data_IF_112702126633
#
_entry.id   IF_112702126633
#
_cell.length_a   1.000
_cell.length_b   1.000
_cell.length_c   1.000
_cell.angle_alpha   90.00
_cell.angle_beta   90.00
_cell.angle_gamma   90.00
#
_symmetry.space_group_name_H-M   'P 1'
#
loop_
_entity.id
_entity.type
_entity.pdbx_description
1 polymer ?
#
# COMPACT_ATOMS: atom_id res chain seq x y z
N UNK A 1 -32.04 -24.13 0.88
CA UNK A 1 -30.98 -24.42 -0.27
C UNK A 1 -30.72 -23.19 -0.82
N UNK A 2 -29.39 -22.03 -0.70
CA UNK A 2 -29.34 -20.89 -0.76
C UNK A 2 -29.37 -20.56 -2.33
N UNK A 3 -30.02 -19.84 -3.16
CA UNK A 3 -29.84 -19.77 -4.70
C UNK A 3 -28.67 -18.96 -5.01
N UNK A 4 -27.74 -19.71 -5.57
CA UNK A 4 -26.28 -19.08 -5.59
C UNK A 4 -26.66 -17.94 -6.62
N UNK A 5 -27.48 -18.11 -7.62
CA UNK A 5 -27.74 -17.20 -8.95
C UNK A 5 -27.96 -16.12 -8.32
N UNK A 6 -29.16 -15.73 -7.54
CA UNK A 6 -29.80 -14.58 -7.10
C UNK A 6 -28.60 -14.09 -5.46
N UNK A 7 -27.97 -14.64 -5.10
CA UNK A 7 -26.86 -14.28 -4.25
C UNK A 7 -25.58 -13.66 -5.14
N UNK A 8 -25.42 -13.92 -6.19
CA UNK A 8 -24.41 -13.76 -6.97
C UNK A 8 -25.04 -12.30 -7.97
N UNK A 9 -26.00 -12.23 -8.37
CA UNK A 9 -26.47 -11.23 -8.82
C UNK A 9 -26.91 -9.72 -7.29
N UNK A 10 -27.07 -10.26 -6.02
CA UNK A 10 -27.32 -9.51 -4.76
C UNK A 10 -25.51 -8.84 -4.35
N UNK A 11 -24.71 -10.03 -4.88
CA UNK A 11 -23.72 -9.33 -4.74
C UNK A 11 -23.13 -8.70 -5.67
N UNK A 12 -22.98 -8.36 -6.87
CA UNK A 12 -22.96 -7.76 -8.40
C UNK A 12 -23.08 -6.76 -7.68
N UNK A 13 -24.78 -6.46 -7.67
CA UNK A 13 -25.10 -5.34 -7.53
C UNK A 13 -24.83 -4.31 -6.16
N UNK A 14 -24.07 -4.88 -4.97
CA UNK A 14 -24.26 -4.26 -3.89
C UNK A 14 -22.59 -3.70 -4.07
N UNK A 15 -21.57 -4.47 -5.38
CA UNK A 15 -20.08 -4.24 -5.32
C UNK A 15 -20.34 -2.99 -5.87
N UNK A 16 -21.46 -2.93 -7.37
CA UNK A 16 -21.81 -1.25 -8.27
C UNK A 16 -22.46 -0.10 -7.26
N UNK A 17 -22.68 -0.76 -6.36
CA UNK A 17 -23.13 0.42 -5.56
C UNK A 17 -22.39 0.82 -4.39
N UNK A 18 -21.08 -0.07 -4.19
CA UNK A 18 -20.14 0.27 -3.62
C UNK A 18 -19.28 0.97 -3.93
N UNK A 19 -19.14 1.12 -5.86
CA UNK A 19 -18.40 1.38 -6.32
C UNK A 19 -18.42 2.91 -6.82
N UNK A 20 -19.94 2.88 -6.97
CA UNK A 20 -20.56 4.13 -7.27
C UNK A 20 -20.40 5.39 -6.41
N UNK A 21 -20.56 4.90 -4.84
CA UNK A 21 -20.70 5.40 -3.17
C UNK A 21 -18.89 5.36 -3.70
N UNK A 22 -18.21 5.26 -3.54
CA UNK A 22 -16.47 5.28 -3.75
C UNK A 22 -16.10 6.43 -4.62
N UNK A 23 -16.87 6.40 -5.60
CA UNK A 23 -16.77 7.30 -6.88
C UNK A 23 -17.34 8.69 -6.47
N UNK A 24 -18.22 9.10 -6.33
CA UNK A 24 -19.26 10.07 -5.55
C UNK A 24 -18.35 10.60 -4.40
N UNK A 25 -18.18 9.76 -3.62
CA UNK A 25 -17.31 10.02 -2.28
C UNK A 25 -15.76 10.61 -2.63
N UNK A 26 -15.28 10.27 -3.84
CA UNK A 26 -14.02 10.53 -4.29
C UNK A 26 -14.29 12.22 -4.84
N UNK A 27 -15.50 11.76 -5.65
CA UNK A 27 -15.43 13.88 -6.54
C UNK A 27 -15.80 15.10 -5.32
N UNK A 28 -16.82 14.08 -4.34
CA UNK A 28 -16.81 15.35 -2.96
C UNK A 28 -15.78 15.66 -2.69
N UNK A 29 -14.61 14.27 -2.01
CA UNK A 29 -13.41 14.90 -1.49
C UNK A 29 -12.31 15.76 -1.95
N UNK A 30 -12.45 15.32 -3.20
CA UNK A 30 -11.10 16.31 -3.76
C UNK A 30 -11.15 17.68 -3.30
N UNK A 31 -12.17 18.62 -3.23
CA UNK A 31 -12.06 20.09 -2.98
C UNK A 31 -11.51 19.87 -1.84
N UNK A 32 -12.03 19.33 -0.56
CA UNK A 32 -11.71 19.18 1.03
C UNK A 32 -10.17 18.69 1.25
N UNK A 33 -9.57 17.91 0.04
CA UNK A 33 -8.11 17.01 -0.29
C UNK A 33 -7.58 18.56 -0.55
N UNK A 34 -7.92 19.41 -1.67
CA UNK A 34 -6.80 20.15 -2.46
C UNK A 34 -6.56 21.38 -1.26
N UNK A 35 -7.12 21.42 -0.57
CA UNK A 35 -7.79 22.90 0.43
C UNK A 35 -6.59 22.45 1.84
N UNK A 36 -6.47 21.05 2.29
CA UNK A 36 -5.64 20.82 2.62
C UNK A 36 -4.10 21.13 2.74
N UNK A 37 -4.44 20.53 1.06
CA UNK A 37 -2.76 20.17 0.61
C UNK A 37 -2.49 21.40 0.41
N UNK A 38 -3.40 22.86 0.15
CA UNK A 38 -2.85 23.97 -0.22
C UNK A 38 -2.48 24.68 1.63
N UNK A 39 -3.28 24.22 2.41
CA UNK A 39 -2.93 24.52 4.09
C UNK A 39 -1.47 23.84 4.25
N UNK A 40 -1.40 23.09 4.33
CA UNK A 40 -0.28 22.26 4.48
C UNK A 40 1.02 22.53 3.64
N UNK A 41 0.98 23.15 2.56
CA UNK A 41 2.13 23.56 2.01
C UNK A 41 2.35 25.02 2.05
N UNK A 42 1.45 25.63 3.36
CA UNK A 42 1.55 27.09 3.36
C UNK A 42 1.99 26.87 5.21
N UNK A 43 1.65 26.24 5.59
CA UNK A 43 2.38 25.91 7.18
C UNK A 43 3.41 25.16 7.24
N UNK A 44 4.19 24.53 5.72
CA UNK A 44 5.20 23.50 5.88
C UNK A 44 6.21 24.97 5.47
N UNK A 45 5.64 26.28 4.41
CA UNK A 45 6.51 27.22 3.94
C UNK A 45 6.80 27.93 5.37
N UNK A 46 5.92 28.71 5.95
CA UNK A 46 5.83 29.02 7.35
C UNK A 46 7.36 28.10 8.26
N UNK A 47 7.20 27.10 8.71
CA UNK A 47 7.77 26.37 9.06
C UNK A 47 9.22 26.33 8.87
N UNK A 48 9.88 26.45 7.26
CA UNK A 48 10.74 26.56 6.59
C UNK A 48 11.76 27.61 7.04
N UNK A 49 10.53 28.97 6.86
CA UNK A 49 10.95 30.20 7.07
C UNK A 49 11.21 30.76 8.61
N UNK A 50 11.00 29.74 9.33
CA UNK A 50 11.07 29.75 10.50
C UNK A 50 12.91 29.01 11.35
N UNK A 51 13.02 27.93 10.33
CA UNK A 51 13.92 26.65 10.37
C UNK A 51 13.26 26.18 11.90
N UNK A 52 12.31 25.92 12.10
CA UNK A 52 11.94 25.76 13.41
C UNK A 52 11.05 23.80 12.78
N UNK A 53 11.38 22.63 13.55
CA UNK A 53 10.90 21.46 13.72
C UNK A 53 9.54 21.36 13.63
N UNK A 54 8.71 22.56 14.80
CA UNK A 54 7.58 21.99 15.42
C UNK A 54 7.12 23.46 15.58
N UNK A 55 6.08 23.99 15.60
CA UNK A 55 5.71 25.22 16.38
C UNK A 55 4.05 24.35 16.71
N UNK A 56 3.67 24.58 18.32
CA UNK A 56 2.68 24.37 18.99
C UNK A 56 1.95 25.30 18.69
N UNK A 57 0.72 25.41 18.78
CA UNK A 57 -0.31 26.74 18.42
C UNK A 57 -1.76 26.51 19.36
N UNK A 58 -2.49 27.14 19.68
CA UNK A 58 -3.65 26.92 20.94
C UNK A 58 -4.89 25.76 19.97
N UNK A 59 -4.66 25.97 18.54
CA UNK A 59 -5.69 24.80 17.95
C UNK A 59 -4.90 23.50 17.41
N UNK A 60 -3.64 23.42 17.97
CA UNK A 60 -2.57 22.15 17.99
C UNK A 60 -1.57 22.48 17.26
N UNK A 61 -0.68 21.61 16.98
CA UNK A 61 0.96 21.38 16.94
C UNK A 61 1.36 21.07 15.36
N UNK A 62 1.71 21.66 14.94
CA UNK A 62 2.46 21.87 13.16
C UNK A 62 4.15 20.95 13.73
N UNK A 63 3.99 20.22 12.91
CA UNK A 63 5.50 19.73 12.85
C UNK A 63 5.45 18.80 11.53
N UNK A 64 7.29 18.87 11.49
CA UNK A 64 7.41 18.91 9.71
C UNK A 64 7.83 16.96 10.20
N UNK A 65 7.29 16.38 8.76
CA UNK A 65 7.41 14.51 8.93
C UNK A 65 8.63 14.47 7.98
N UNK A 66 9.69 14.28 7.64
CA UNK A 66 10.37 13.59 6.79
C UNK A 66 9.96 12.16 6.32
N UNK A 67 9.08 12.76 4.99
CA UNK A 67 8.97 11.02 4.50
C UNK A 67 10.02 10.39 3.34
N UNK A 68 10.94 9.52 3.89
CA UNK A 68 12.10 8.74 3.01
C UNK A 68 11.61 7.72 2.42
N UNK A 69 11.83 8.52 1.04
CA UNK A 69 11.75 7.21 0.11
C UNK A 69 13.18 6.85 -0.58
N UNK A 70 13.38 5.30 -0.48
CA UNK A 70 15.15 4.90 -1.08
C UNK A 70 14.30 4.39 -2.26
N UNK A 71 14.72 4.87 -3.88
CA UNK A 71 14.60 4.55 -4.93
C UNK A 71 15.60 3.57 -5.53
N UNK A 72 15.49 2.32 -5.74
CA UNK A 72 16.94 2.04 -6.49
C UNK A 72 17.05 2.29 -8.07
N UNK A 73 18.37 3.13 -8.01
CA UNK A 73 18.68 3.60 -9.77
C UNK A 73 18.92 2.65 -9.88
N UNK A 74 19.97 1.47 -9.90
CA UNK A 74 20.64 0.85 -10.55
C UNK A 74 20.25 -0.66 -9.23
N UNK A 75 19.56 -1.76 -9.87
CA UNK A 75 19.03 -2.58 -8.63
C UNK A 75 20.31 -3.79 -8.51
N UNK A 76 21.63 -3.18 -9.73
CA UNK A 76 22.28 -4.54 -9.86
C UNK A 76 22.77 -4.28 -8.94
N UNK A 77 24.12 -3.40 -9.06
CA UNK A 77 25.01 -2.50 -8.27
C UNK A 77 24.51 -2.25 -6.70
N UNK A 78 23.22 -2.32 -6.55
CA UNK A 78 23.03 -2.09 -4.94
C UNK A 78 23.09 -3.66 -4.39
N UNK A 79 22.56 -4.59 -5.24
CA UNK A 79 22.62 -6.42 -4.53
C UNK A 79 24.07 -6.46 -3.99
N UNK A 80 25.17 -6.32 -5.36
CA UNK A 80 26.67 -6.79 -5.56
C UNK A 80 26.59 -5.58 -3.58
N UNK A 81 26.13 -4.35 -3.69
CA UNK A 81 26.61 -4.08 -2.62
C UNK A 81 26.51 -4.49 -1.37
N UNK A 82 24.86 -5.09 -1.28
CA UNK A 82 24.34 -5.47 -0.21
C UNK A 82 25.31 -7.19 0.33
N UNK A 83 25.65 -7.77 -1.12
CA UNK A 83 26.00 -9.21 -1.00
C UNK A 83 27.36 -9.04 -0.34
N UNK A 84 28.16 -7.84 -0.87
CA UNK A 84 29.18 -7.59 -0.39
C UNK A 84 30.29 -7.21 0.83
N UNK A 85 28.76 -6.11 1.31
CA UNK A 85 29.09 -5.92 2.90
C UNK A 85 28.51 -6.30 4.07
N UNK A 86 27.50 -7.56 3.37
CA UNK A 86 26.55 -8.61 4.17
C UNK A 86 25.57 -8.04 4.83
N UNK A 87 25.34 -6.46 4.20
CA UNK A 87 24.45 -5.28 4.74
C UNK A 87 22.93 -5.66 4.78
N UNK A 88 22.33 -6.59 4.81
CA UNK A 88 21.13 -7.36 4.66
C UNK A 88 20.26 -6.09 5.13
N UNK A 89 20.60 -5.64 5.82
CA UNK A 89 19.66 -4.91 6.46
C UNK A 89 19.05 -3.92 5.91
N UNK A 90 19.57 -3.45 4.83
CA UNK A 90 19.26 -2.67 3.90
C UNK A 90 17.67 -3.01 3.31
N UNK A 91 18.18 -4.22 3.26
CA UNK A 91 17.29 -5.13 2.28
C UNK A 91 15.99 -5.47 2.65
N UNK A 92 14.84 -5.86 2.24
CA UNK A 92 13.27 -5.73 2.28
C UNK A 92 13.29 -7.42 1.81
N UNK A 93 13.90 -8.18 2.54
CA UNK A 93 13.24 -9.51 1.78
C UNK A 93 11.96 -10.13 1.64
N UNK A 94 11.46 -10.23 0.73
CA UNK A 94 10.01 -10.69 0.90
C UNK A 94 10.35 -12.50 0.02
N UNK A 95 9.68 -12.54 0.47
CA UNK A 95 9.53 -14.03 -0.45
C UNK A 95 8.63 -14.22 -1.82
N UNK A 96 8.75 -14.50 -3.33
CA UNK A 96 8.02 -14.30 -4.03
C UNK A 96 6.81 -15.35 -4.34
N UNK A 97 5.69 -15.01 -3.96
CA UNK A 97 4.44 -16.35 -3.53
C UNK A 97 4.31 -17.32 -5.12
N UNK A 98 4.37 -16.64 -6.20
CA UNK A 98 4.15 -17.46 -7.11
C UNK A 98 5.66 -18.12 -7.10
N UNK A 99 6.89 -18.12 -7.56
CA UNK A 99 7.65 -18.52 -7.15
C UNK A 99 8.04 -20.10 -6.21
N UNK A 100 7.16 -19.20 -5.26
CA UNK A 100 7.00 -20.17 -3.80
C UNK A 100 6.19 -21.26 -4.54
N UNK A 101 5.13 -21.11 -4.86
CA UNK A 101 3.93 -21.95 -5.34
C UNK A 101 4.17 -22.61 -6.72
N UNK A 102 4.97 -22.06 -7.35
CA UNK A 102 6.10 -23.46 -8.38
C UNK A 102 6.88 -24.06 -8.27
N UNK A 103 7.44 -24.00 -7.05
CA UNK A 103 7.97 -25.00 -6.67
C UNK A 103 7.32 -25.55 -5.32
N UNK A 104 6.52 -25.67 -4.73
CA UNK A 104 5.73 -26.33 -4.42
C UNK A 104 4.62 -27.39 -4.85
N UNK A 105 4.69 -27.22 -6.41
CA UNK A 105 4.13 -28.08 -7.31
C UNK A 105 5.26 -29.05 -8.20
N UNK A 106 6.45 -28.65 -7.94
CA UNK A 106 7.94 -29.33 -8.21
C UNK A 106 8.15 -30.31 -7.47
N UNK A 107 8.17 -29.78 -6.33
CA UNK A 107 8.71 -30.25 -4.85
C UNK A 107 7.96 -30.97 -4.00
N UNK A 108 7.03 -30.76 -4.20
CA UNK A 108 5.76 -31.27 -3.17
C UNK A 108 6.02 -30.40 -1.89
N UNK A 109 7.21 -29.66 -1.89
CA UNK A 109 7.94 -29.35 -0.82
C UNK A 109 7.97 -27.81 -0.31
N UNK A 110 7.31 -26.90 1.01
CA UNK A 110 7.55 -25.50 0.90
C UNK A 110 8.72 -25.38 0.88
N UNK A 111 9.68 -24.26 -0.01
CA UNK A 111 11.40 -23.69 0.01
C UNK A 111 12.02 -23.60 1.77
N UNK A 112 12.94 -24.17 2.09
CA UNK A 112 13.47 -24.00 3.82
C UNK A 112 13.13 -22.56 4.12
N UNK A 113 12.31 -22.57 4.98
CA UNK A 113 12.00 -20.98 5.49
C UNK A 113 10.99 -20.22 5.00
N UNK A 114 10.03 -20.88 4.31
CA UNK A 114 9.24 -20.06 3.94
C UNK A 114 7.68 -21.18 4.24
N UNK A 115 6.78 -20.02 5.00
CA UNK A 115 5.70 -21.10 5.73
C UNK A 115 3.93 -20.31 4.64
N UNK A 116 4.15 -21.38 3.39
CA UNK A 116 3.05 -21.01 3.01
C UNK A 116 1.45 -21.55 2.91
N UNK A 117 0.93 -20.57 3.24
CA UNK A 117 -0.71 -20.78 3.50
C UNK A 117 -1.88 -20.72 2.43
N UNK A 118 -2.10 -21.98 1.80
CA UNK A 118 -3.66 -21.00 0.69
C UNK A 118 -4.69 -21.39 1.40
N UNK A 119 -5.12 -19.96 1.30
CA UNK A 119 -6.95 -19.49 1.45
C UNK A 119 -7.79 -19.17 0.27
N UNK A 120 -8.45 -20.40 -0.03
CA UNK A 120 -10.05 -20.16 -0.93
C UNK A 120 -10.32 -18.80 -0.48
N UNK A 121 -10.27 -17.77 -1.74
CA UNK A 121 -11.89 -16.99 -1.25
C UNK A 121 -12.87 -16.70 -2.66
N UNK A 122 -13.55 -16.56 -2.42
CA UNK A 122 -14.71 -16.46 -3.24
C UNK A 122 -14.57 -15.01 -4.30
N UNK A 123 -14.04 -15.65 -5.52
CA UNK A 123 -14.75 -14.15 -6.38
C UNK A 123 -15.71 -14.42 -7.41
N UNK A 124 -16.37 -13.38 -7.62
CA UNK A 124 -17.86 -13.45 -8.30
C UNK A 124 -16.85 -11.87 -9.63
N UNK A 125 -16.57 -13.29 -10.79
CA UNK A 125 -17.15 -12.74 -12.33
C UNK A 125 -18.29 -12.12 -12.76
N UNK A 126 -18.96 -10.67 -13.76
CA UNK A 126 -20.40 -11.17 -14.29
C UNK A 126 -19.56 -12.22 -15.56
N UNK A 127 -20.75 -12.60 -16.05
CA UNK A 127 -20.69 -13.23 -16.95
C UNK A 127 -20.59 -12.26 -18.25
#
# INVERSE_FOLDING_TARGET
MTDIAKRVEQFVKLRDMIKQKNDEHKKLMKPYNETLEQLNALLLAHLNGQSANSVATDAGTVYRTEKKSASLADAEAFMDFVIANGAYDLLDRKANVTAVEDHIKEHNAPPPGVNFTSTFTVGVRRA
#
